data_IF_310663117618
#
_entry.id   IF_310663117618
#
_cell.length_a   1.000
_cell.length_b   1.000
_cell.length_c   1.000
_cell.angle_alpha   90.00
_cell.angle_beta   90.00
_cell.angle_gamma   90.00
#
_symmetry.space_group_name_H-M   'P 1'
#
loop_
_entity.id
_entity.type
_entity.pdbx_description
1 polymer ?
#
# COMPACT_ATOMS: atom_id res chain seq x y z
N UNK A 1 5.36 -17.32 8.24
CA UNK A 1 6.11 -17.44 9.75
C UNK A 1 5.83 -16.28 10.63
N UNK A 2 6.59 -16.19 11.79
CA UNK A 2 5.95 -14.73 12.51
C UNK A 2 6.89 -13.98 12.06
N UNK A 3 6.94 -13.28 11.22
CA UNK A 3 7.40 -12.02 10.79
C UNK A 3 6.35 -10.91 11.42
N UNK A 4 7.16 -10.47 12.57
CA UNK A 4 6.47 -9.24 13.35
C UNK A 4 7.53 -7.72 12.18
N UNK A 5 6.97 -7.02 11.52
CA UNK A 5 7.73 -6.18 10.82
C UNK A 5 7.31 -4.38 11.85
N UNK A 6 7.99 -3.39 12.10
CA UNK A 6 7.93 -2.71 12.85
C UNK A 6 6.85 -1.96 11.72
N UNK A 7 6.07 -2.12 11.66
CA UNK A 7 4.77 -1.22 10.80
C UNK A 7 3.71 -0.53 12.49
N UNK A 8 3.74 0.49 11.95
CA UNK A 8 2.52 1.19 12.75
C UNK A 8 3.25 2.02 13.48
N UNK A 9 4.51 2.63 14.21
CA UNK A 9 5.35 3.62 14.52
C UNK A 9 5.89 4.68 13.16
N UNK A 10 5.84 5.52 13.08
CA UNK A 10 5.94 6.33 12.56
C UNK A 10 7.65 6.66 12.55
N UNK A 11 7.80 7.03 13.96
CA UNK A 11 8.79 7.22 14.25
C UNK A 11 10.36 6.30 13.33
N UNK A 12 9.71 5.12 13.00
CA UNK A 12 10.62 3.96 12.03
C UNK A 12 10.27 3.66 10.65
N UNK A 13 9.50 4.99 10.59
CA UNK A 13 9.29 4.68 8.69
C UNK A 13 10.61 5.49 7.96
N UNK A 14 10.66 5.10 6.90
CA UNK A 14 11.66 5.34 6.19
C UNK A 14 10.78 6.89 5.47
N UNK A 15 11.43 7.93 5.97
CA UNK A 15 10.63 9.29 5.16
C UNK A 15 11.48 9.53 4.28
N UNK A 16 12.09 8.88 3.22
CA UNK A 16 12.78 9.11 1.93
C UNK A 16 11.65 9.16 0.61
N UNK A 17 10.75 9.30 0.70
CA UNK A 17 9.80 9.78 -0.56
C UNK A 17 10.39 10.94 -1.12
N UNK A 18 10.34 10.72 -2.39
CA UNK A 18 11.04 11.77 -3.42
C UNK A 18 10.06 13.10 -3.51
N UNK A 19 10.82 14.14 -3.05
CA UNK A 19 9.79 15.19 -3.40
C UNK A 19 9.87 15.43 -4.93
N UNK A 20 8.52 16.03 -5.03
CA UNK A 20 8.05 16.60 -6.86
C UNK A 20 7.72 18.14 -6.34
N UNK A 21 8.58 19.00 -6.58
CA UNK A 21 8.03 20.54 -6.26
C UNK A 21 6.94 20.68 -6.92
N UNK A 22 7.53 20.77 -8.12
CA UNK A 22 5.95 21.50 -9.23
C UNK A 22 4.39 20.47 -9.23
N UNK A 23 4.41 19.28 -8.39
CA UNK A 23 3.02 19.15 -7.46
C UNK A 23 2.09 20.18 -7.62
N UNK A 24 2.58 21.25 -6.72
CA UNK A 24 1.63 22.42 -6.37
C UNK A 24 1.06 23.35 -7.11
N UNK A 25 2.40 22.87 -8.58
CA UNK A 25 2.43 24.19 -9.79
C UNK A 25 1.60 23.57 -10.72
N UNK A 26 1.42 22.03 -10.83
CA UNK A 26 0.66 20.96 -12.17
C UNK A 26 -1.11 21.06 -11.61
N UNK A 27 -1.26 21.67 -10.51
CA UNK A 27 -2.64 20.96 -9.70
C UNK A 27 -2.98 19.32 -10.15
N UNK A 28 -2.11 18.89 -10.26
CA UNK A 28 -2.67 17.25 -10.36
C UNK A 28 -2.39 16.77 -9.01
N UNK A 29 -4.18 16.03 -8.64
CA UNK A 29 -4.36 15.59 -7.04
C UNK A 29 -3.53 14.63 -6.80
N UNK A 30 -2.96 13.88 -7.49
CA UNK A 30 -1.73 12.51 -7.35
C UNK A 30 -0.80 13.31 -6.35
N UNK A 31 -0.01 14.27 -7.40
CA UNK A 31 1.19 14.84 -7.24
C UNK A 31 1.28 15.58 -6.15
N UNK A 32 -0.05 16.10 -6.29
CA UNK A 32 -0.03 17.15 -4.72
C UNK A 32 0.25 16.59 -3.42
N UNK A 33 -1.23 15.15 -3.63
CA UNK A 33 -1.09 14.30 -2.64
C UNK A 33 0.69 13.52 -2.24
N UNK A 34 1.35 13.34 -2.95
CA UNK A 34 2.93 13.02 -2.91
C UNK A 34 3.37 13.94 -2.06
N UNK A 35 3.42 15.27 -2.42
CA UNK A 35 4.12 16.50 -2.19
C UNK A 35 4.12 16.52 -0.94
N UNK A 36 2.72 16.45 -0.34
CA UNK A 36 1.65 16.44 0.98
C UNK A 36 2.20 15.39 2.13
N UNK A 37 2.00 14.45 1.28
CA UNK A 37 3.06 13.13 2.46
C UNK A 37 4.32 13.18 2.54
N UNK A 38 5.15 14.03 1.77
CA UNK A 38 6.22 14.11 1.95
C UNK A 38 6.75 15.20 3.14
N UNK A 39 5.94 16.03 3.00
CA UNK A 39 5.89 17.28 4.25
C UNK A 39 5.61 17.17 5.05
N UNK A 40 4.68 15.95 5.24
CA UNK A 40 3.92 15.39 6.36
C UNK A 40 5.09 14.52 7.18
N UNK A 41 6.03 13.83 6.36
CA UNK A 41 6.96 13.09 6.62
C UNK A 41 8.01 14.02 7.16
N UNK A 42 8.25 14.87 6.76
CA UNK A 42 9.46 15.74 7.16
C UNK A 42 8.91 16.48 9.23
N UNK A 43 7.29 16.42 8.97
CA UNK A 43 7.11 17.34 9.67
C UNK A 43 6.79 16.00 11.15
N UNK A 44 7.07 14.39 10.83
CA UNK A 44 7.04 13.64 12.10
C UNK A 44 6.19 13.34 12.41
N UNK A 45 4.81 12.53 12.07
CA UNK A 45 4.74 12.21 13.50
C UNK A 45 3.92 11.33 13.43
N UNK A 46 2.60 11.12 12.30
CA UNK A 46 2.30 9.99 11.60
C UNK A 46 1.51 9.97 9.99
N UNK A 47 2.82 9.79 9.44
CA UNK A 47 2.84 9.89 7.70
C UNK A 47 0.98 9.38 7.47
N UNK A 48 0.77 8.54 7.86
CA UNK A 48 -0.92 7.98 7.69
C UNK A 48 -2.42 8.81 8.36
N UNK A 49 -1.93 9.64 8.86
CA UNK A 49 -2.67 10.50 9.71
C UNK A 49 -2.82 11.64 9.27
N UNK A 50 -1.25 12.20 8.98
CA UNK A 50 -0.98 13.53 8.18
C UNK A 50 -1.47 13.30 7.10
N UNK A 51 -1.37 12.54 6.19
CA UNK A 51 -1.16 11.87 4.71
C UNK A 51 -3.28 12.25 5.05
N UNK A 52 -4.00 11.49 5.82
CA UNK A 52 -5.36 11.90 5.86
C UNK A 52 -5.62 13.41 5.96
N UNK A 53 -5.21 14.13 6.84
CA UNK A 53 -5.45 15.07 7.30
C UNK A 53 -5.04 16.29 5.59
N UNK A 54 -4.08 16.30 5.32
CA UNK A 54 -4.07 16.78 4.00
C UNK A 54 -4.78 16.66 2.99
N UNK A 55 -5.40 15.27 2.82
CA UNK A 55 -6.48 15.33 1.92
C UNK A 55 -7.52 16.11 2.25
N UNK A 56 -7.80 15.79 3.76
CA UNK A 56 -8.91 16.78 3.89
C UNK A 56 -8.99 18.24 4.13
N UNK A 57 -7.31 18.94 3.88
CA UNK A 57 -7.27 20.04 3.58
C UNK A 57 -6.92 20.45 2.35
N UNK A 58 -7.24 19.79 1.08
CA UNK A 58 -7.29 19.45 0.23
C UNK A 58 -8.35 19.44 -0.76
N UNK A 59 -9.75 19.47 0.04
CA UNK A 59 -10.78 18.78 0.05
C UNK A 59 -11.37 17.59 -0.89
N UNK A 60 -10.12 17.32 -0.90
CA UNK A 60 -10.26 15.56 -1.67
C UNK A 60 -11.04 14.18 -0.30
N UNK A 61 -10.85 14.80 0.76
CA UNK A 61 -11.46 14.26 1.73
C UNK A 61 -12.48 14.76 2.97
N UNK A 62 -14.02 14.60 2.84
CA UNK A 62 -14.31 15.22 4.13
C UNK A 62 -13.68 15.57 4.86
N UNK A 63 -14.25 16.69 5.86
CA UNK A 63 -13.63 16.96 7.22
C UNK A 63 -14.56 16.01 8.05
N UNK A 64 -14.41 15.56 8.95
CA UNK A 64 -14.52 14.68 10.06
C UNK A 64 -16.08 14.65 10.28
N UNK A 65 -17.14 13.25 10.48
CA UNK A 65 -17.13 11.94 10.72
C UNK A 65 -16.46 10.99 10.28
N UNK A 66 -15.08 10.85 9.60
CA UNK A 66 -15.09 9.48 9.50
C UNK A 66 -14.78 8.53 10.18
N UNK A 67 -15.03 7.43 10.18
CA UNK A 67 -15.03 6.25 10.72
C UNK A 67 -13.07 5.72 11.23
N UNK A 68 -13.30 5.24 12.38
CA UNK A 68 -11.60 5.57 12.83
C UNK A 68 -11.01 4.31 12.37
N UNK A 69 -11.66 3.20 12.01
CA UNK A 69 -10.83 2.31 11.51
C UNK A 69 -9.84 2.21 10.19
N UNK A 70 -9.75 3.11 9.94
CA UNK A 70 -8.53 3.76 8.71
C UNK A 70 -8.82 3.28 7.50
N UNK A 71 -10.08 2.34 7.52
CA UNK A 71 -10.63 1.71 6.16
C UNK A 71 -11.49 2.74 5.41
N UNK A 72 -11.94 4.23 5.98
CA UNK A 72 -13.17 4.87 5.29
C UNK A 72 -12.59 6.24 4.64
N UNK A 73 -12.28 5.52 3.59
CA UNK A 73 -11.76 6.89 2.68
C UNK A 73 -13.40 6.72 1.52
N UNK A 74 -13.71 8.41 2.03
CA UNK A 74 -15.14 8.71 1.11
C UNK A 74 -15.15 8.14 0.16
N UNK A 75 -16.18 7.26 -0.64
CA UNK A 75 -16.49 7.17 -1.77
C UNK A 75 -15.97 7.82 -3.07
N UNK A 76 -16.60 9.06 -2.83
CA UNK A 76 -16.15 10.27 -3.80
C UNK A 76 -14.75 10.37 -4.47
N UNK A 77 -13.68 10.12 -3.27
CA UNK A 77 -12.18 10.45 -3.79
C UNK A 77 -11.51 9.27 -3.52
N UNK A 78 -12.22 7.85 -3.58
CA UNK A 78 -11.57 6.88 -3.52
C UNK A 78 -11.07 6.21 -4.93
N UNK A 79 -11.59 7.17 -6.06
CA UNK A 79 -10.58 6.73 -6.98
C UNK A 79 -9.32 7.53 -7.16
N UNK A 80 -9.07 8.65 -6.78
CA UNK A 80 -8.02 9.67 -6.78
C UNK A 80 -6.68 8.80 -5.63
N UNK A 81 -7.44 8.02 -4.30
CA UNK A 81 -7.23 7.23 -3.22
C UNK A 81 -6.58 6.21 -3.92
N UNK A 82 -7.01 5.68 -5.01
CA UNK A 82 -6.23 4.08 -5.48
C UNK A 82 -5.37 4.56 -6.25
N UNK A 83 -5.32 5.60 -7.85
CA UNK A 83 -4.54 6.10 -8.64
C UNK A 83 -3.02 6.21 -7.34
N UNK A 84 -3.20 7.04 -6.05
CA UNK A 84 -2.37 7.31 -5.70
C UNK A 84 -1.13 5.76 -4.57
N UNK A 85 -2.21 5.09 -4.22
CA UNK A 85 -1.87 3.82 -3.70
C UNK A 85 -1.24 2.93 -4.91
N UNK A 86 -1.81 2.85 -5.63
CA UNK A 86 -1.17 2.58 -7.12
C UNK A 86 0.15 3.14 -7.37
N UNK A 87 0.28 4.45 -7.35
CA UNK A 87 1.69 4.93 -7.75
C UNK A 87 2.71 5.07 -7.01
N UNK A 88 2.30 5.12 -5.71
CA UNK A 88 3.37 4.65 -4.86
C UNK A 88 3.97 3.42 -4.71
N UNK A 89 3.29 2.24 -4.78
CA UNK A 89 3.79 0.78 -4.91
C UNK A 89 4.11 1.01 -6.08
N UNK A 90 4.20 1.43 -7.66
CA UNK A 90 4.77 1.40 -8.73
C UNK A 90 6.01 2.15 -8.67
N UNK A 91 6.05 2.91 -7.62
CA UNK A 91 7.23 4.07 -7.43
C UNK A 91 8.40 3.07 -7.18
N UNK A 92 8.59 1.52 -6.11
CA UNK A 92 9.02 0.72 -5.72
C UNK A 92 9.55 -0.08 -6.84
N UNK A 93 9.46 -0.39 -8.08
CA UNK A 93 9.85 -1.50 -8.95
C UNK A 93 11.17 -1.42 -9.28
N UNK A 94 11.90 -2.44 -9.54
CA UNK A 94 13.01 -2.31 -8.98
C UNK A 94 13.59 -3.11 -7.31
N UNK A 95 12.66 -2.61 -6.89
CA UNK A 95 13.23 -2.71 -5.21
C UNK A 95 13.33 -4.71 -5.25
N UNK A 96 14.47 -4.69 -4.53
CA UNK A 96 14.45 -6.20 -3.97
C UNK A 96 13.81 -6.79 -3.22
N UNK A 97 12.93 -8.03 -3.50
CA UNK A 97 12.47 -8.78 -2.43
C UNK A 97 13.60 -9.04 -0.93
N UNK A 98 12.48 -8.87 -0.25
CA UNK A 98 13.30 -9.31 1.21
C UNK A 98 12.33 -9.75 2.21
N UNK A 99 12.42 -11.22 2.41
CA UNK A 99 11.53 -11.45 3.76
C UNK A 99 11.22 -10.72 4.80
N UNK A 100 10.38 -10.65 5.17
CA UNK A 100 10.13 -10.05 6.40
C UNK A 100 10.19 -7.97 5.86
N UNK A 101 10.69 -7.51 4.66
CA UNK A 101 11.04 -6.63 4.53
C UNK A 101 9.56 -5.27 4.36
N UNK A 102 9.60 -4.44 4.39
CA UNK A 102 8.82 -3.52 3.92
C UNK A 102 8.51 -2.83 5.12
N UNK A 103 8.03 -1.68 5.10
CA UNK A 103 7.19 -1.02 6.57
C UNK A 103 6.32 0.37 5.45
N UNK A 104 5.66 1.04 6.20
CA UNK A 104 4.75 2.08 6.01
C UNK A 104 5.88 3.28 5.60
N UNK A 105 7.37 3.17 5.88
CA UNK A 105 7.94 4.44 5.12
C UNK A 105 8.56 3.93 3.83
N UNK A 106 8.59 2.80 3.66
CA UNK A 106 9.70 1.73 2.48
C UNK A 106 10.30 0.87 2.69
N UNK A 107 11.03 0.96 1.43
CA UNK A 107 11.87 -0.75 1.89
C UNK A 107 12.95 -0.64 3.30
N UNK A 108 12.78 -1.99 3.55
CA UNK A 108 13.41 -2.10 5.10
C UNK A 108 14.23 -3.50 5.16
N UNK A 109 15.56 -3.63 5.97
CA UNK A 109 15.62 -5.29 5.89
C UNK A 109 14.92 -6.45 6.59
N UNK A 110 14.46 -7.28 5.87
CA UNK A 110 13.97 -8.64 6.85
C UNK A 110 14.27 -9.14 7.57
N UNK A 111 13.85 -10.02 8.01
CA UNK A 111 14.77 -11.36 8.81
C UNK A 111 14.71 -12.42 7.90
N UNK A 112 15.40 -13.56 8.70
CA UNK A 112 16.11 -15.02 8.46
C UNK A 112 16.47 -14.25 6.99
N UNK A 113 16.31 -14.78 5.69
CA UNK A 113 16.76 -14.93 4.18
C UNK A 113 16.71 -13.43 4.08
N UNK A 114 15.96 -12.58 4.68
CA UNK A 114 15.88 -11.13 3.78
C UNK A 114 16.75 -10.31 5.49
N UNK A 115 17.33 -10.84 6.12
CA UNK A 115 18.35 -9.94 6.99
C UNK A 115 19.21 -9.18 6.23
N UNK A 116 19.84 -9.52 5.03
CA UNK A 116 20.87 -8.73 4.55
C UNK A 116 20.64 -8.03 3.56
N UNK A 117 19.01 -7.80 3.00
CA UNK A 117 18.56 -7.06 1.75
C UNK A 117 17.27 -6.27 2.54
N UNK A 118 17.34 -4.75 2.14
CA UNK A 118 16.78 -3.76 2.14
C UNK A 118 15.72 -4.15 0.46
N UNK A 119 14.57 -4.17 1.15
CA UNK A 119 13.51 -3.89 -0.17
C UNK A 119 11.88 -4.71 1.03
N UNK A 120 11.22 -5.98 0.15
CA UNK A 120 9.79 -5.58 0.41
C UNK A 120 9.68 -7.14 0.08
N UNK A 121 9.09 -7.68 0.85
CA UNK A 121 8.15 -9.01 0.70
C UNK A 121 6.57 -8.63 0.49
N UNK A 122 5.86 -9.39 -0.03
CA UNK A 122 4.75 -9.34 -0.82
C UNK A 122 3.82 -8.48 -0.03
N UNK A 123 3.59 -8.39 1.07
CA UNK A 123 2.77 -8.10 2.06
C UNK A 123 3.27 -6.88 2.39
N UNK A 124 4.73 -6.71 2.89
CA UNK A 124 5.24 -5.29 2.84
C UNK A 124 4.88 -4.22 1.89
N UNK A 125 4.76 -4.83 0.50
CA UNK A 125 4.81 -3.70 -0.43
C UNK A 125 3.42 -3.54 -0.30
N UNK A 126 2.55 -4.18 -0.03
CA UNK A 126 1.30 -3.59 -0.30
C UNK A 126 0.62 -2.61 0.98
N UNK A 127 1.27 -3.07 2.34
CA UNK A 127 1.64 -2.36 3.49
C UNK A 127 1.94 -0.82 3.23
N UNK A 128 2.71 -0.43 2.26
CA UNK A 128 3.77 0.36 2.39
C UNK A 128 2.83 1.44 1.06
N UNK A 129 2.12 0.42 0.44
CA UNK A 129 1.19 1.64 -0.72
C UNK A 129 -0.04 1.94 -0.14
N UNK A 130 -0.70 1.34 0.73
CA UNK A 130 -1.94 1.57 1.66
C UNK A 130 -1.77 2.71 2.58
N UNK A 131 -0.63 2.89 2.86
CA UNK A 131 0.23 3.67 4.37
C UNK A 131 0.05 5.24 3.91
N UNK A 132 0.08 5.47 2.29
CA UNK A 132 0.12 6.51 1.83
C UNK A 132 -1.48 7.19 1.77
N UNK A 133 -2.23 6.59 2.26
CA UNK A 133 -3.64 7.51 1.87
C UNK A 133 -4.36 6.72 3.73
N UNK A 134 -3.14 6.39 4.50
CA UNK A 134 -3.83 6.23 5.86
C UNK A 134 -4.32 5.36 6.61
N UNK A 135 -4.53 3.83 5.23
CA UNK A 135 -5.26 2.83 5.67
C UNK A 135 -3.66 1.94 6.46
N UNK A 136 -3.99 1.68 7.51
CA UNK A 136 -2.75 1.11 8.22
C UNK A 136 -3.03 -0.76 7.97
N UNK A 137 -1.98 -0.91 7.73
CA UNK A 137 -2.36 -2.82 7.05
C UNK A 137 -1.07 -3.95 8.50
N UNK A 138 -1.52 -4.51 8.91
CA UNK A 138 -0.39 -5.43 8.97
C UNK A 138 0.08 -6.00 8.28
N UNK A 139 1.14 -6.52 8.61
CA UNK A 139 2.55 -7.32 7.71
C UNK A 139 1.92 -8.53 7.69
N UNK A 140 1.70 -9.01 7.75
CA UNK A 140 0.89 -10.66 7.15
C UNK A 140 -0.08 -10.63 6.33
N UNK A 141 0.00 -10.93 5.39
CA UNK A 141 -1.03 -11.36 4.36
C UNK A 141 -2.50 -11.98 4.91
N UNK A 142 -1.87 -13.16 5.56
CA UNK A 142 -3.61 -13.73 5.88
C UNK A 142 -3.99 -12.57 7.15
N UNK A 143 -3.45 -11.77 7.98
CA UNK A 143 -4.21 -10.57 8.35
C UNK A 143 -4.78 -9.82 7.18
N UNK A 144 -4.04 -9.43 6.26
CA UNK A 144 -4.41 -8.38 5.19
C UNK A 144 -5.77 -8.80 4.81
N UNK A 145 -5.68 -10.47 4.49
CA UNK A 145 -6.60 -10.68 4.06
C UNK A 145 -8.39 -10.85 4.61
N UNK A 146 -8.26 -10.48 6.14
CA UNK A 146 -9.45 -10.81 7.16
C UNK A 146 -9.80 -9.14 7.22
N UNK A 147 -8.99 -7.93 6.54
CA UNK A 147 -9.33 -6.80 6.43
C UNK A 147 -10.29 -6.20 5.21
N UNK A 148 -10.51 -5.48 5.52
CA UNK A 148 -11.42 -4.75 4.06
C UNK A 148 -12.82 -5.87 3.55
N UNK A 149 -13.20 -5.19 2.52
CA UNK A 149 -14.38 -6.02 2.27
C UNK A 149 -14.14 -6.77 1.15
N UNK A 150 -14.43 -8.36 0.98
CA UNK A 150 -14.58 -9.25 0.23
C UNK A 150 -15.35 -8.85 -0.57
N UNK A 151 -14.70 -9.03 -2.41
CA UNK A 151 -15.44 -8.92 -3.37
C UNK A 151 -15.30 -10.07 -4.30
N UNK A 152 -15.54 -11.01 -4.87
CA UNK A 152 -15.88 -11.94 -5.75
C UNK A 152 -14.57 -11.74 -6.56
N UNK A 153 -13.93 -13.01 -6.93
CA UNK A 153 -12.57 -12.34 -7.61
C UNK A 153 -12.57 -12.35 -9.31
N UNK A 154 -13.94 -12.96 -9.50
CA UNK A 154 -14.39 -12.49 -10.82
C UNK A 154 -14.67 -11.44 -11.13
N UNK A 155 -14.91 -10.36 -9.92
CA UNK A 155 -15.84 -8.88 -9.72
C UNK A 155 -14.30 -7.62 -9.53
N UNK A 156 -13.45 -8.07 -9.42
CA UNK A 156 -11.72 -7.45 -9.08
C UNK A 156 -12.08 -6.31 -10.09
N UNK A 157 -11.35 -5.37 -9.41
CA UNK A 157 -11.17 -4.08 -10.08
C UNK A 157 -10.01 -3.47 -9.93
N UNK A 158 -9.59 -1.96 -10.38
CA UNK A 158 -8.36 -1.48 -10.55
C UNK A 158 -7.91 -1.14 -8.77
N UNK A 159 -7.16 -1.21 -8.11
CA UNK A 159 -6.26 -1.13 -6.82
C UNK A 159 -7.25 -2.13 -5.53
N UNK A 160 -7.99 -2.96 -6.37
CA UNK A 160 -8.71 -4.33 -5.20
C UNK A 160 -7.14 -5.29 -5.19
N UNK A 161 -6.89 -6.18 -3.90
CA UNK A 161 -6.10 -6.70 -3.10
C UNK A 161 -6.21 -8.21 -3.59
N UNK A 162 -5.39 -8.85 -4.33
CA UNK A 162 -5.39 -9.99 -5.02
C UNK A 162 -4.84 -11.01 -3.45
N UNK A 163 -5.02 -12.39 -3.25
CA UNK A 163 -4.68 -13.14 -2.03
C UNK A 163 -4.55 -14.67 -2.63
N UNK A 164 -3.72 -15.54 -2.28
CA UNK A 164 -2.92 -16.58 -2.84
C UNK A 164 -2.93 -18.05 -1.73
N UNK A 165 -3.20 -18.98 -1.50
CA UNK A 165 -3.15 -20.01 -0.68
C UNK A 165 -4.53 -19.40 0.28
N UNK A 166 -4.52 -20.63 1.10
CA UNK A 166 -5.46 -20.67 2.33
C UNK A 166 -5.47 -19.95 3.02
N UNK A 167 -6.57 -19.02 3.05
CA UNK A 167 -6.78 -17.30 4.10
C UNK A 167 -5.86 -16.73 3.29
N UNK A 168 -5.41 -16.94 2.02
CA UNK A 168 -4.76 -15.15 1.60
C UNK A 168 -3.43 -15.76 2.71
N UNK A 169 -2.42 -16.43 2.69
CA UNK A 169 -1.27 -16.38 3.53
C UNK A 169 -0.38 -16.91 2.93
N UNK A 170 -0.43 -17.23 1.58
CA UNK A 170 0.75 -17.14 0.93
C UNK A 170 1.88 -16.57 0.16
N UNK A 171 0.14 -15.79 -0.90
CA UNK A 171 1.12 -14.48 -1.18
C UNK A 171 -0.14 -12.98 -1.37
N UNK A 172 0.48 -12.01 -1.75
CA UNK A 172 -0.28 -11.20 -2.05
C UNK A 172 -0.19 -10.04 -2.90
N UNK A 173 -0.91 -9.62 -4.21
CA UNK A 173 -0.70 -8.47 -4.73
C UNK A 173 -1.52 -7.23 -5.10
N UNK A 174 -1.12 -6.37 -5.52
CA UNK A 174 -2.38 -5.45 -6.17
C UNK A 174 -2.86 -5.93 -7.44
N UNK A 175 -3.94 -5.38 -7.68
CA UNK A 175 -4.29 -5.53 -8.69
C UNK A 175 -4.73 -4.04 -9.92
N UNK A 176 -3.67 -4.13 -11.13
CA UNK A 176 -3.86 -2.98 -11.44
C UNK A 176 -4.85 -2.72 -12.84
N UNK A 177 -5.83 -3.87 -12.77
CA UNK A 177 -6.64 -3.85 -13.96
C UNK A 177 -5.78 -4.38 -15.21
N UNK A 178 -6.53 -4.50 -15.97
CA UNK A 178 -6.23 -5.16 -17.57
C UNK A 178 -5.25 -6.58 -17.71
N UNK A 179 -5.20 -7.02 -16.34
CA UNK A 179 -5.16 -9.11 -16.21
C UNK A 179 -3.74 -8.04 -15.16
N UNK A 180 -3.07 -7.51 -14.92
CA UNK A 180 -1.67 -6.94 -14.68
C UNK A 180 -2.05 -7.00 -12.89
N UNK A 181 -0.85 -7.13 -12.11
CA UNK A 181 -0.52 -7.15 -10.88
C UNK A 181 0.66 -6.43 -10.59
N UNK A 182 0.42 -5.71 -9.26
CA UNK A 182 2.07 -5.37 -8.76
C UNK A 182 2.30 -5.97 -7.78
N UNK A 183 3.66 -6.59 -7.56
CA UNK A 183 4.22 -7.40 -6.91
C UNK A 183 5.76 -7.04 -6.72
N UNK A 184 5.51 -8.01 -5.24
CA UNK A 184 6.88 -8.46 -4.64
C UNK A 184 7.12 -10.22 -4.67
N UNK A 185 7.28 -10.33 -5.69
CA UNK A 185 7.48 -11.81 -5.82
C UNK A 185 7.74 -13.26 -5.17
N UNK A 186 9.06 -12.90 -4.77
CA UNK A 186 10.11 -14.07 -4.07
C UNK A 186 11.34 -13.35 -3.89
N UNK A 187 12.24 -14.24 -2.98
CA UNK A 187 13.77 -14.24 -2.91
C UNK A 187 14.54 -14.41 -4.25
N UNK A 188 15.16 -12.80 -4.57
CA UNK A 188 15.83 -12.92 -5.96
C UNK A 188 15.08 -12.28 -6.61
N UNK A 189 14.17 -12.21 -6.98
CA UNK A 189 13.41 -10.60 -7.54
C UNK A 189 13.03 -9.41 -7.14
N UNK A 190 12.56 -9.08 -7.59
CA UNK A 190 12.12 -7.15 -7.42
C UNK A 190 11.15 -7.25 -7.68
N UNK A 191 10.18 -6.08 -7.33
CA UNK A 191 8.94 -5.47 -7.26
C UNK A 191 8.85 -5.28 -8.36
N UNK A 192 7.21 -5.95 -8.85
CA UNK A 192 7.71 -5.57 -10.70
C UNK A 192 5.89 -5.65 -11.23
N UNK A 193 5.58 -5.35 -12.43
CA UNK A 193 4.30 -5.59 -12.86
C UNK A 193 4.18 -7.18 -13.25
N UNK A 194 3.54 -7.82 -13.07
CA UNK A 194 2.81 -9.54 -13.47
C UNK A 194 1.41 -9.45 -14.14
N UNK A 195 1.17 -10.85 -15.08
CA UNK A 195 0.20 -10.92 -15.40
C UNK A 195 -0.16 -11.36 -13.95
N UNK A 196 -2.07 -11.09 -14.04
CA UNK A 196 -3.02 -11.79 -12.83
C UNK A 196 -2.39 -13.69 -13.05
N UNK A 197 -1.74 -14.10 -12.09
CA UNK A 197 -1.52 -15.52 -12.08
C UNK A 197 -3.62 -16.40 -11.42
N UNK A 198 -3.86 -17.61 -11.64
CA UNK A 198 -5.23 -17.38 -10.89
C UNK A 198 -4.78 -18.89 -10.32
N UNK A 199 -3.89 -19.55 -10.41
CA UNK A 199 -3.94 -20.66 -9.82
C UNK A 199 -3.63 -20.41 -8.45
N UNK A 200 -3.88 -20.80 -6.94
CA UNK A 200 -3.88 -21.07 -5.71
C UNK A 200 -4.64 -19.50 -5.67
N UNK A 201 -4.85 -18.53 -6.35
CA UNK A 201 -6.02 -17.41 -6.15
C UNK A 201 -6.87 -18.15 -4.90
N UNK A 202 -7.31 -16.89 -4.16
CA UNK A 202 -8.42 -17.37 -3.01
C UNK A 202 -10.21 -16.98 -3.67
N UNK A 203 -10.92 -17.09 -3.13
CA UNK A 203 -11.95 -17.02 -4.00
C UNK A 203 -12.63 -15.82 -4.37
N UNK A 204 -11.68 -14.67 -2.98
CA UNK A 204 -12.49 -13.25 -2.62
C UNK A 204 -11.57 -12.65 -2.93
N UNK A 205 -10.76 -11.61 -3.47
CA UNK A 205 -10.39 -10.07 -3.36
C UNK A 205 -10.79 -9.66 -2.06
N UNK A 206 -9.52 -8.31 -2.02
CA UNK A 206 -10.23 -7.44 -0.76
C UNK A 206 -10.11 -6.23 -1.40
N UNK A 207 -11.35 -4.97 -0.82
CA UNK A 207 -11.04 -3.44 -1.31
C UNK A 207 -11.24 -3.16 -0.04
N UNK A 208 -10.14 -2.67 -0.01
CA UNK A 208 -9.92 -1.50 1.20
C UNK A 208 -10.48 -0.05 0.78
N UNK A 209 -10.61 0.41 -0.44
CA UNK A 209 -10.66 1.71 -0.61
C UNK A 209 -12.19 1.52 -2.03
N UNK A 210 -13.03 2.05 -1.63
CA UNK A 210 -14.30 2.19 -2.30
C UNK A 210 -14.30 3.19 -3.69
N UNK A 211 -14.58 3.09 -4.21
CA UNK A 211 -14.92 4.34 -5.15
C UNK A 211 -15.92 4.02 -6.65
#
# INVERSE_FOLDING_TARGET
GGVKPPYGDASEWDMTLPMIPSAFISGDPIQIINAVLLIAQTALQFVADLGKKFLQSLGLLPADPVPTDGSAIPTAYGSTAVEYVIKRGMSQIGVPYSWGGGTAAGPSFGIDSGSGTRGFDCSGLVLYAFAGVGIKLPHYSGSQYNMGRKIPSSQMRRGDVIFYGPGGSQHVTIYLGNGQMLEAPYTGSTVKISPVRTSGMTPYVVRYIEY
#
